data_IF_212174650376
#
_entry.id   IF_212174650376
#
_cell.length_a   1.000
_cell.length_b   1.000
_cell.length_c   1.000
_cell.angle_alpha   90.00
_cell.angle_beta   90.00
_cell.angle_gamma   90.00
#
_symmetry.space_group_name_H-M   'P 1'
#
loop_
_entity.id
_entity.type
_entity.pdbx_description
1 polymer ?
#
# COMPACT_ATOMS: atom_id res chain seq x y z
N UNK A 1 -1.02 17.38 -12.86
CA UNK A 1 0.61 17.19 -12.80
C UNK A 1 -0.03 15.93 -11.75
N UNK A 2 -0.36 15.89 -10.46
CA UNK A 2 -0.95 15.02 -9.27
C UNK A 2 -1.31 13.81 -9.81
N UNK A 3 -3.06 14.07 -10.36
CA UNK A 3 -3.63 12.89 -11.05
C UNK A 3 -2.77 11.64 -12.21
N UNK A 4 -1.95 12.11 -12.84
CA UNK A 4 -1.32 11.05 -13.84
C UNK A 4 0.25 10.65 -12.71
N UNK A 5 0.29 11.25 -11.58
CA UNK A 5 1.32 10.96 -10.97
C UNK A 5 0.95 9.89 -9.70
N UNK A 6 -0.16 9.68 -9.60
CA UNK A 6 -1.20 9.20 -8.54
C UNK A 6 -1.64 7.48 -9.24
N UNK A 7 -1.73 8.13 -10.76
CA UNK A 7 -1.99 6.62 -11.64
C UNK A 7 -0.86 5.96 -11.98
N UNK A 8 0.27 6.66 -11.92
CA UNK A 8 1.47 5.91 -12.05
C UNK A 8 2.35 5.67 -10.59
N UNK A 9 1.97 6.20 -9.82
CA UNK A 9 2.06 5.05 -8.26
C UNK A 9 1.47 3.91 -8.23
N UNK A 10 0.04 3.62 -8.75
CA UNK A 10 -0.70 2.46 -8.42
C UNK A 10 -0.04 1.58 -9.88
N UNK A 11 0.26 1.94 -11.08
CA UNK A 11 0.58 0.73 -12.37
C UNK A 11 1.85 0.66 -11.53
N UNK A 12 2.93 0.74 -10.95
CA UNK A 12 4.25 0.85 -10.65
C UNK A 12 4.22 -0.22 -9.06
N UNK A 13 3.69 0.05 -8.37
CA UNK A 13 2.79 -1.09 -6.98
C UNK A 13 2.30 -2.13 -7.56
N UNK A 14 1.38 -2.10 -8.52
CA UNK A 14 0.70 -3.68 -9.30
C UNK A 14 1.66 -4.13 -9.49
N UNK A 15 2.94 -3.63 -10.58
CA UNK A 15 3.87 -3.71 -11.35
C UNK A 15 4.75 -4.54 -11.11
N UNK A 16 5.27 -3.65 -9.73
CA UNK A 16 6.31 -4.18 -8.39
C UNK A 16 5.93 -5.58 -8.12
N UNK A 17 4.26 -5.73 -7.23
CA UNK A 17 4.23 -6.74 -6.90
C UNK A 17 3.57 -8.02 -8.13
N UNK A 18 3.25 -7.96 -9.12
CA UNK A 18 2.76 -8.47 -9.92
C UNK A 18 4.66 -9.60 -10.33
N UNK A 19 5.61 -8.94 -10.02
CA UNK A 19 6.87 -9.42 -10.67
C UNK A 19 7.48 -10.54 -9.31
N UNK A 20 6.95 -9.49 -8.24
CA UNK A 20 7.77 -10.24 -6.60
C UNK A 20 7.19 -11.41 -6.80
N UNK A 21 5.87 -11.37 -5.99
CA UNK A 21 5.09 -12.81 -5.55
C UNK A 21 5.39 -13.67 -6.27
N UNK A 22 5.27 -13.90 -7.46
CA UNK A 22 5.72 -14.75 -8.28
C UNK A 22 7.06 -16.06 -7.99
N UNK A 23 8.30 -14.55 -7.36
CA UNK A 23 9.35 -15.03 -7.02
C UNK A 23 9.22 -15.56 -5.61
N UNK A 24 8.55 -15.39 -5.10
CA UNK A 24 8.20 -16.54 -3.66
C UNK A 24 7.47 -17.42 -3.99
N UNK A 25 7.49 -18.19 -5.15
CA UNK A 25 7.07 -19.65 -5.63
C UNK A 25 8.01 -20.57 -4.35
N UNK A 26 7.72 -21.22 -3.77
CA UNK A 26 8.51 -22.77 -3.59
C UNK A 26 9.22 -22.53 -2.06
N UNK A 27 9.03 -20.86 -1.58
CA UNK A 27 9.18 -20.59 -0.55
C UNK A 27 8.05 -20.40 0.81
N UNK A 28 8.98 -21.11 1.82
CA UNK A 28 7.80 -20.53 3.11
C UNK A 28 8.44 -19.61 3.97
N UNK A 29 7.37 -18.95 4.53
CA UNK A 29 8.10 -17.39 4.81
C UNK A 29 7.97 -18.15 6.58
N UNK A 30 8.66 -17.40 7.51
CA UNK A 30 8.98 -17.57 8.91
C UNK A 30 8.10 -16.76 9.14
N UNK A 31 7.54 -16.94 10.69
CA UNK A 31 6.13 -15.77 11.65
C UNK A 31 6.73 -14.78 11.28
N UNK A 32 7.75 -14.49 11.44
CA UNK A 32 8.61 -12.48 11.34
C UNK A 32 8.27 -12.51 10.17
N UNK A 33 8.67 -12.98 8.88
CA UNK A 33 8.12 -12.52 7.78
C UNK A 33 7.27 -12.00 7.37
N UNK A 34 6.66 -13.42 8.34
CA UNK A 34 4.74 -13.16 7.67
C UNK A 34 4.21 -11.74 7.88
N UNK A 35 4.20 -11.85 9.33
CA UNK A 35 3.89 -10.70 10.61
C UNK A 35 4.60 -9.10 9.45
N UNK A 36 5.55 -9.21 8.98
CA UNK A 36 6.20 -7.95 8.41
C UNK A 36 5.19 -8.04 6.91
N UNK A 37 5.05 -8.65 6.10
CA UNK A 37 4.29 -8.72 5.21
C UNK A 37 3.30 -8.09 5.45
N UNK A 38 2.37 -8.83 6.58
CA UNK A 38 1.06 -8.35 6.85
C UNK A 38 0.52 -6.91 7.17
N UNK A 39 2.19 -6.69 8.12
CA UNK A 39 1.68 -5.38 8.26
C UNK A 39 2.29 -4.43 6.67
N UNK A 40 2.96 -4.54 6.72
CA UNK A 40 3.13 -3.70 4.92
C UNK A 40 1.52 -3.87 4.20
N UNK A 41 0.98 -4.68 4.13
CA UNK A 41 -0.46 -5.26 3.40
C UNK A 41 -1.10 -4.15 3.91
N UNK A 42 -1.37 -4.02 5.26
CA UNK A 42 -2.11 -3.41 6.10
C UNK A 42 -1.76 -1.94 5.56
N UNK A 43 -0.97 -1.27 5.75
CA UNK A 43 -0.18 0.19 5.33
C UNK A 43 -0.76 0.42 4.47
N UNK A 44 -0.64 -0.54 3.00
CA UNK A 44 -0.86 -0.41 2.05
C UNK A 44 -2.62 -0.08 1.50
N UNK A 45 -3.61 -1.01 1.90
CA UNK A 45 -4.71 -0.91 2.03
C UNK A 45 -5.13 0.64 2.63
N UNK A 46 -4.71 0.73 3.59
CA UNK A 46 -5.43 1.91 4.17
C UNK A 46 -5.04 3.47 3.62
N UNK A 47 -3.77 3.03 2.82
CA UNK A 47 -3.31 4.33 2.08
C UNK A 47 -4.16 4.27 0.54
N UNK A 48 -4.60 3.08 0.05
CA UNK A 48 -5.29 2.64 -0.91
C UNK A 48 -7.03 3.42 -0.61
N UNK A 49 -7.40 2.76 0.68
CA UNK A 49 -8.81 3.69 0.99
C UNK A 49 -8.97 5.55 1.51
N UNK A 50 -7.64 5.27 1.70
CA UNK A 50 -7.66 7.11 1.65
C UNK A 50 -7.37 7.73 0.27
N UNK A 51 -6.88 6.79 -0.63
CA UNK A 51 -6.96 7.14 -2.16
C UNK A 51 -8.35 7.52 -2.55
N UNK A 52 -9.08 5.93 -2.45
CA UNK A 52 -10.41 6.45 -2.82
C UNK A 52 -11.38 7.46 -2.12
N UNK A 53 -11.30 7.56 -0.86
CA UNK A 53 -11.84 9.08 -0.02
C UNK A 53 -11.52 9.74 -0.64
N UNK A 54 -10.42 10.29 -1.02
CA UNK A 54 -9.40 11.41 -1.97
C UNK A 54 -10.80 11.65 -3.22
N UNK A 55 -10.36 10.96 -3.96
CA UNK A 55 -11.31 11.17 -5.58
C UNK A 55 -12.81 11.09 -5.20
N UNK A 56 -13.20 10.71 -3.86
CA UNK A 56 -14.66 10.51 -4.47
C UNK A 56 -14.92 12.03 -3.61
N UNK A 57 -14.60 12.26 -2.49
CA UNK A 57 -14.96 13.50 -1.87
C UNK A 57 -14.47 14.53 -2.36
N UNK A 58 -13.00 14.47 -2.78
CA UNK A 58 -11.82 15.79 -2.72
C UNK A 58 -11.67 16.17 -1.46
N UNK A 59 -11.87 14.82 0.06
CA UNK A 59 -11.24 15.29 0.74
C UNK A 59 -9.76 14.59 0.89
N UNK A 60 -8.68 15.58 1.02
CA UNK A 60 -7.42 15.03 0.87
C UNK A 60 -6.93 15.09 2.17
N UNK A 61 -7.41 15.56 3.30
CA UNK A 61 -6.88 15.34 4.61
C UNK A 61 -6.64 14.21 4.93
N UNK A 62 -5.76 14.05 5.55
CA UNK A 62 -4.70 12.62 5.80
C UNK A 62 -5.57 12.29 7.46
N UNK A 63 -6.03 11.32 7.61
CA UNK A 63 -6.31 11.00 9.35
C UNK A 63 -5.14 10.94 10.33
N UNK A 64 -5.39 11.00 11.14
CA UNK A 64 -3.95 10.63 12.11
C UNK A 64 -4.05 9.65 12.17
N UNK A 65 -5.22 8.42 12.15
CA UNK A 65 -4.92 7.08 12.25
C UNK A 65 -3.93 6.72 11.14
N UNK A 66 -4.28 7.24 9.93
CA UNK A 66 -3.45 6.34 8.64
C UNK A 66 -2.11 7.22 8.79
N UNK A 67 -1.69 8.89 9.57
CA UNK A 67 -0.76 9.36 9.37
C UNK A 67 0.24 8.16 10.27
N UNK A 68 -0.25 7.87 11.19
CA UNK A 68 0.82 6.70 12.47
C UNK A 68 0.95 5.28 11.29
N UNK A 69 -0.04 4.58 10.83
CA UNK A 69 0.03 3.80 9.92
C UNK A 69 0.86 3.70 8.80
N UNK A 70 1.07 4.81 8.59
CA UNK A 70 2.28 5.01 7.42
C UNK A 70 3.34 5.25 7.99
N UNK A 71 3.40 5.65 9.09
CA UNK A 71 4.78 5.95 9.60
C UNK A 71 5.74 4.72 10.60
N UNK A 72 4.72 4.01 11.01
CA UNK A 72 5.17 2.62 11.09
C UNK A 72 5.87 2.59 12.60
N UNK A 73 5.18 3.34 13.60
CA UNK A 73 4.72 3.20 15.19
C UNK A 73 4.28 2.29 15.65
#
# INVERSE_FOLDING_TARGET
>A
MEFLDLVTACHSFVAAAGRTVPGLRDRTLNDDERTIVHENVARVRATLDWIETAVDTGKVDMDDELARMLKGE
#
